data_IF_231710132430
#
_entry.id   IF_231710132430
#
_cell.length_a   1.000
_cell.length_b   1.000
_cell.length_c   1.000
_cell.angle_alpha   90.00
_cell.angle_beta   90.00
_cell.angle_gamma   90.00
#
_symmetry.space_group_name_H-M   'P 1'
#
loop_
_entity.id
_entity.type
_entity.pdbx_description
1 polymer ?
#
# COMPACT_ATOMS: atom_id res chain seq x y z
N UNK A 1 11.17 5.30 -19.61
CA UNK A 1 10.55 4.32 -19.42
C UNK A 1 9.34 5.05 -18.27
N UNK A 2 7.89 4.51 -19.07
CA UNK A 2 6.57 4.83 -18.80
C UNK A 2 6.92 3.84 -17.68
N UNK A 3 6.59 4.46 -16.35
CA UNK A 3 6.30 3.28 -15.24
C UNK A 3 4.96 2.69 -15.45
N UNK A 4 5.05 1.15 -15.32
CA UNK A 4 4.18 0.17 -15.70
C UNK A 4 3.33 0.06 -14.56
N UNK A 5 2.00 0.41 -15.17
CA UNK A 5 0.88 0.57 -13.76
C UNK A 5 0.98 -0.57 -12.96
N UNK A 6 1.57 -1.08 -12.08
CA UNK A 6 0.89 -2.63 -11.27
C UNK A 6 -0.47 -2.15 -10.62
N UNK A 7 -1.32 -3.03 -11.11
CA UNK A 7 -3.08 -3.45 -11.44
C UNK A 7 -2.73 -3.68 -9.94
N UNK A 8 -3.27 -3.68 -9.06
CA UNK A 8 -3.71 -3.74 -7.40
C UNK A 8 -4.84 -5.04 -7.77
N UNK A 9 -4.91 -6.06 -6.47
CA UNK A 9 -5.56 -7.18 -7.02
C UNK A 9 -6.58 -6.63 -5.44
N UNK A 10 -7.80 -7.34 -5.45
CA UNK A 10 -9.25 -6.82 -5.03
C UNK A 10 -8.84 -7.00 -3.70
N UNK A 11 -7.98 -7.67 -2.80
CA UNK A 11 -7.62 -7.69 -1.64
C UNK A 11 -6.30 -6.34 -0.82
N UNK A 12 -5.78 -6.56 -2.26
CA UNK A 12 -4.52 -5.19 -2.05
C UNK A 12 -5.23 -3.75 -1.51
N UNK A 13 -6.72 -3.64 -2.59
CA UNK A 13 -7.22 -2.48 -2.45
C UNK A 13 -8.02 -2.29 -1.21
N UNK A 14 -8.48 -3.26 -0.42
CA UNK A 14 -9.55 -3.52 0.22
C UNK A 14 -8.32 -3.43 1.75
N UNK A 15 -6.85 -3.98 1.60
CA UNK A 15 -6.35 -3.47 2.98
C UNK A 15 -5.88 -2.45 2.82
N UNK A 16 -5.48 -1.87 1.93
CA UNK A 16 -5.23 -0.17 1.69
C UNK A 16 -6.07 0.91 2.60
N UNK A 17 -6.91 0.49 1.81
CA UNK A 17 -8.55 1.41 2.24
C UNK A 17 -9.04 0.98 3.68
N UNK A 18 -9.03 -0.15 4.10
CA UNK A 18 -8.23 -0.22 5.76
C UNK A 18 -7.52 0.58 6.39
N UNK A 19 -6.57 0.21 6.09
CA UNK A 19 -5.64 1.04 6.51
C UNK A 19 -5.80 2.70 6.43
N UNK A 20 -6.09 3.18 5.42
CA UNK A 20 -6.54 4.63 5.22
C UNK A 20 -7.59 5.36 6.36
N UNK A 21 -8.62 4.14 6.61
CA UNK A 21 -9.52 4.50 7.46
C UNK A 21 -9.03 4.51 8.97
N UNK A 22 -8.28 3.51 9.37
CA UNK A 22 -7.61 4.06 10.83
C UNK A 22 -6.32 4.66 10.85
N UNK A 23 -5.46 4.63 9.82
CA UNK A 23 -4.30 6.03 10.17
C UNK A 23 -4.67 6.68 8.71
N UNK A 24 -5.05 7.62 8.56
CA UNK A 24 -5.41 8.90 7.15
C UNK A 24 -3.20 9.11 7.05
N UNK A 25 -2.59 8.89 7.93
CA UNK A 25 -1.29 9.60 7.77
C UNK A 25 -0.25 8.20 8.23
N UNK A 26 0.22 7.78 6.70
CA UNK A 26 1.23 6.53 7.11
C UNK A 26 2.38 6.88 7.62
N UNK A 27 3.11 6.62 9.02
CA UNK A 27 4.17 6.98 9.09
C UNK A 27 5.48 5.51 8.59
N UNK A 28 6.33 6.26 7.75
CA UNK A 28 7.88 5.40 7.22
C UNK A 28 7.36 3.33 7.97
N UNK A 29 7.88 3.62 9.26
CA UNK A 29 7.67 1.97 9.75
C UNK A 29 6.29 1.16 9.75
N UNK A 30 5.08 1.89 9.19
CA UNK A 30 3.84 1.41 8.99
C UNK A 30 3.58 1.02 7.63
N UNK A 31 4.26 2.35 6.56
CA UNK A 31 4.43 1.56 5.13
C UNK A 31 5.05 0.62 4.86
N UNK A 32 6.10 0.33 5.68
CA UNK A 32 7.12 -0.77 5.54
C UNK A 32 6.17 -2.05 5.95
N UNK A 33 5.47 -2.52 6.94
CA UNK A 33 4.90 -2.97 7.67
C UNK A 33 4.03 -3.65 6.31
N UNK A 34 2.25 -3.02 5.88
CA UNK A 34 1.76 -2.89 4.77
C UNK A 34 2.30 -3.30 3.63
N UNK A 35 3.05 -2.41 3.48
CA UNK A 35 3.55 -3.07 2.21
C UNK A 35 4.50 -4.50 1.72
N UNK A 36 5.16 -5.19 3.07
CA UNK A 36 5.44 -6.30 2.86
C UNK A 36 4.63 -6.93 3.05
N UNK A 37 3.46 -6.68 3.68
CA UNK A 37 2.13 -7.69 3.80
C UNK A 37 1.56 -8.47 2.59
N UNK A 38 1.19 -6.90 1.96
CA UNK A 38 0.80 -6.50 0.31
C UNK A 38 1.30 -7.37 -0.72
N UNK A 39 2.81 -7.30 -0.42
CA UNK A 39 3.58 -7.75 -1.56
C UNK A 39 3.62 -6.68 -2.51
N UNK A 40 4.17 -5.50 -2.08
CA UNK A 40 4.17 -4.53 -2.56
C UNK A 40 5.15 -3.33 -2.60
N UNK A 41 5.87 -2.74 -2.74
CA UNK A 41 6.90 -1.14 -2.38
C UNK A 41 6.18 -0.47 -1.32
N UNK A 42 7.77 0.36 -0.50
CA UNK A 42 6.57 1.31 0.19
C UNK A 42 6.86 2.63 -0.88
N UNK A 43 6.78 2.63 -1.90
CA UNK A 43 6.46 3.52 -2.90
C UNK A 43 5.43 3.72 -3.38
N UNK A 44 4.77 1.96 -3.33
CA UNK A 44 3.31 1.93 -3.62
C UNK A 44 2.18 2.05 -2.75
N UNK A 45 2.62 2.29 -1.55
CA UNK A 45 1.62 2.20 -0.61
C UNK A 45 2.13 3.62 -0.20
N UNK A 46 0.87 4.55 -0.73
CA UNK A 46 1.01 6.08 -0.34
C UNK A 46 -0.33 6.62 -0.21
#
# INVERSE_FOLDING_TARGET
EKRQRTAYTRNQVLELEKEFHTHKYLTRKRRIEVAHSLMLTERQVR
#
